data_IF_972457528659
#
_entry.id   IF_972457528659
#
_cell.length_a   1.000
_cell.length_b   1.000
_cell.length_c   1.000
_cell.angle_alpha   90.00
_cell.angle_beta   90.00
_cell.angle_gamma   90.00
#
_symmetry.space_group_name_H-M   'P 1'
#
loop_
_entity.id
_entity.type
_entity.pdbx_description
1 polymer ?
#
# COMPACT_ATOMS: atom_id res chain seq x y z
N UNK A 1 25.09 6.75 8.28
CA UNK A 1 24.19 7.33 7.19
C UNK A 1 23.63 6.08 6.39
N UNK A 2 22.57 5.83 7.00
CA UNK A 2 22.29 4.22 6.78
C UNK A 2 20.86 4.19 5.36
N UNK A 3 21.51 4.14 3.92
CA UNK A 3 20.72 4.13 2.68
C UNK A 3 19.97 2.91 3.03
N UNK A 4 18.40 3.12 3.28
CA UNK A 4 17.81 1.66 3.35
C UNK A 4 18.15 0.96 1.67
N UNK A 5 19.07 0.13 1.07
CA UNK A 5 18.56 -0.25 -0.18
C UNK A 5 17.66 -0.98 0.03
N UNK A 6 16.66 -0.93 -1.39
CA UNK A 6 15.47 -1.49 -1.61
C UNK A 6 15.67 -3.00 -2.00
N UNK A 7 15.74 -3.62 -0.97
CA UNK A 7 15.73 -4.98 -0.67
C UNK A 7 14.59 -5.41 0.20
N UNK A 8 14.61 -6.89 -0.19
CA UNK A 8 13.09 -7.47 0.39
C UNK A 8 12.79 -7.45 1.47
N UNK A 9 13.30 -7.29 2.77
CA UNK A 9 13.47 -6.81 4.35
C UNK A 9 12.99 -5.16 3.95
N UNK A 10 12.24 -4.82 3.40
CA UNK A 10 11.62 -3.05 3.22
C UNK A 10 10.35 -3.11 3.91
N UNK A 11 9.86 -4.74 3.42
CA UNK A 11 8.16 -4.74 3.19
C UNK A 11 7.80 -5.02 4.59
N UNK A 12 9.02 -6.01 4.88
CA UNK A 12 9.02 -6.62 6.42
C UNK A 12 8.79 -5.85 7.38
N UNK A 13 9.14 -4.55 7.36
CA UNK A 13 9.67 -3.81 8.42
C UNK A 13 8.53 -2.84 8.68
N UNK A 14 7.51 -2.30 7.36
CA UNK A 14 6.48 -2.07 7.04
C UNK A 14 5.34 -2.81 7.83
N UNK A 15 5.39 -3.83 7.90
CA UNK A 15 4.32 -4.79 8.23
C UNK A 15 4.51 -5.16 9.28
N UNK A 16 5.31 -5.08 10.21
CA UNK A 16 6.04 -4.89 11.65
C UNK A 16 5.47 -3.69 12.34
N UNK A 17 4.89 -2.51 11.57
CA UNK A 17 4.53 -1.54 12.15
C UNK A 17 2.75 -1.43 11.81
N UNK A 18 1.95 -2.06 11.14
CA UNK A 18 1.46 -2.38 10.54
C UNK A 18 -0.17 -2.25 11.36
N UNK A 19 -1.08 -1.26 11.04
CA UNK A 19 -2.36 -0.86 11.75
C UNK A 19 -3.40 -1.77 10.78
N UNK A 20 -4.31 -2.48 10.81
CA UNK A 20 -4.85 -2.94 10.09
C UNK A 20 -6.11 -3.06 10.54
N UNK A 21 -7.28 -2.60 9.65
CA UNK A 21 -8.62 -1.81 10.01
C UNK A 21 -9.44 -2.31 9.26
N UNK A 22 -10.57 -2.51 9.61
CA UNK A 22 -11.72 -3.41 9.01
C UNK A 22 -11.46 -4.24 7.54
N UNK A 23 -10.47 -5.05 7.81
CA UNK A 23 -10.23 -6.33 7.14
C UNK A 23 -11.00 -7.66 7.62
N UNK A 24 -11.50 -8.17 8.19
CA UNK A 24 -12.13 -9.64 8.19
C UNK A 24 -11.57 -10.84 6.48
N UNK A 25 -11.27 -10.24 5.67
CA UNK A 25 -10.52 -11.37 4.62
C UNK A 25 -8.86 -10.44 4.72
N UNK A 26 -8.14 -12.16 5.39
CA UNK A 26 -6.79 -11.72 5.57
C UNK A 26 -5.92 -12.24 4.58
N UNK A 27 -6.89 -12.53 3.41
CA UNK A 27 -6.30 -13.20 2.33
C UNK A 27 -5.37 -12.11 1.39
N UNK A 28 -6.34 -11.32 1.34
CA UNK A 28 -5.91 -10.07 -0.51
C UNK A 28 -5.23 -9.17 1.07
N UNK A 29 -4.55 -9.15 2.66
CA UNK A 29 -3.27 -8.55 2.99
C UNK A 29 -2.22 -9.43 2.48
N UNK A 30 -2.08 -10.53 2.61
CA UNK A 30 -1.35 -11.60 2.35
C UNK A 30 -0.66 -11.63 0.63
N UNK A 31 -1.91 -11.23 -0.34
CA UNK A 31 -1.89 -10.98 -1.79
C UNK A 31 -1.37 -9.70 -2.02
N UNK A 32 -1.47 -9.21 -1.05
CA UNK A 32 -0.44 -6.88 -0.88
C UNK A 32 0.47 -7.48 -1.02
N UNK A 33 0.84 -8.22 -0.21
CA UNK A 33 2.54 -8.30 0.16
C UNK A 33 3.24 -9.32 -0.48
N UNK A 34 2.46 -10.32 -1.24
CA UNK A 34 3.34 -10.73 -2.31
C UNK A 34 3.60 -10.21 -3.48
N UNK A 35 2.28 -9.37 -3.60
CA UNK A 35 2.39 -8.17 -4.88
C UNK A 35 3.43 -7.26 -4.79
N UNK A 36 3.55 -6.53 -3.88
CA UNK A 36 4.90 -5.83 -3.27
C UNK A 36 5.88 -6.45 -3.05
N UNK A 37 6.74 -7.81 -2.63
CA UNK A 37 7.34 -8.43 -2.93
C UNK A 37 7.97 -8.50 -4.40
N UNK A 38 6.84 -8.84 -5.21
CA UNK A 38 7.06 -8.65 -6.73
C UNK A 38 7.46 -7.72 -7.70
N UNK A 39 7.21 -6.59 -7.03
CA UNK A 39 8.06 -5.10 -7.32
C UNK A 39 9.50 -5.21 -7.55
N UNK A 40 9.27 -4.25 -8.46
CA UNK A 40 10.92 -3.91 -9.20
C UNK A 40 11.09 -2.85 -7.81
N UNK A 41 12.77 -2.22 -7.43
CA UNK A 41 12.80 -1.30 -6.81
C UNK A 41 12.08 -0.09 -6.73
N UNK A 42 11.99 0.15 -8.19
CA UNK A 42 11.73 1.41 -8.81
C UNK A 42 9.86 1.35 -8.41
N UNK A 43 9.30 0.39 -8.71
CA UNK A 43 7.93 0.47 -8.38
C UNK A 43 7.67 0.30 -6.74
N UNK A 44 8.48 -0.18 -5.77
CA UNK A 44 8.82 -0.50 -4.15
C UNK A 44 8.65 1.38 -3.91
N UNK A 45 9.38 2.22 -4.22
CA UNK A 45 9.43 3.34 -4.22
C UNK A 45 8.76 4.04 -4.40
N UNK A 46 8.15 4.22 -5.71
CA UNK A 46 6.84 4.34 -6.02
C UNK A 46 5.41 4.45 -5.12
N UNK A 47 5.19 2.87 -4.51
CA UNK A 47 4.43 2.42 -3.85
C UNK A 47 4.58 3.42 -2.34
N UNK A 48 6.15 3.47 -1.70
CA UNK A 48 5.81 4.33 -0.47
C UNK A 48 5.59 5.65 -0.82
N UNK A 49 5.85 6.33 -1.60
CA UNK A 49 5.64 7.78 -2.24
C UNK A 49 3.96 7.93 -2.40
N UNK A 50 3.48 6.83 -2.77
CA UNK A 50 1.89 6.97 -2.89
C UNK A 50 1.34 6.24 -1.59
N UNK A 51 1.88 5.29 -0.49
CA UNK A 51 0.88 5.96 0.72
C UNK A 51 1.63 6.78 1.79
N UNK A 52 2.79 6.99 1.85
CA UNK A 52 3.65 7.95 2.60
C UNK A 52 4.07 10.01 2.21
N UNK A 53 3.20 9.98 1.16
CA UNK A 53 4.03 11.09 0.35
C UNK A 53 5.37 11.20 -0.24
N UNK A 54 6.50 10.26 0.51
CA UNK A 54 7.82 10.29 0.60
C UNK A 54 8.50 9.07 -0.21
N UNK A 55 9.60 9.72 -1.15
CA UNK A 55 10.07 8.82 -1.38
C UNK A 55 11.20 7.58 -1.31
N UNK A 56 11.10 8.45 0.02
CA UNK A 56 12.50 7.43 1.21
C UNK A 56 11.77 7.14 2.23
N UNK A 57 12.24 5.91 3.12
CA UNK A 57 11.58 5.49 3.94
C UNK A 57 12.21 6.54 5.32
N UNK A 58 11.59 6.95 6.62
CA UNK A 58 11.92 7.36 7.73
C UNK A 58 13.53 6.60 8.08
N UNK A 59 14.33 7.86 8.22
CA UNK A 59 15.71 7.29 8.98
C UNK A 59 16.30 6.56 9.71
N UNK A 60 15.02 6.36 10.99
CA UNK A 60 14.62 5.60 12.04
C UNK A 60 14.15 4.14 11.69
N UNK A 61 13.45 3.87 10.60
CA UNK A 61 12.73 3.16 10.28
C UNK A 61 11.15 3.02 10.31
N UNK A 62 10.24 2.15 9.69
CA UNK A 62 9.08 2.37 9.37
C UNK A 62 8.06 2.36 11.02
N UNK A 63 8.42 1.54 11.95
CA UNK A 63 8.44 1.64 12.91
C UNK A 63 7.82 3.18 14.22
N UNK A 64 8.52 4.49 13.60
CA UNK A 64 8.56 5.57 13.74
C UNK A 64 7.55 5.97 12.97
N UNK A 65 6.73 5.84 12.08
CA UNK A 65 6.15 6.54 11.27
C UNK A 65 4.65 6.75 12.22
N UNK A 66 4.58 8.47 11.92
CA UNK A 66 3.42 8.83 12.85
C UNK A 66 2.49 9.53 11.71
N UNK A 67 1.28 9.20 11.58
CA UNK A 67 0.72 7.84 11.90
C UNK A 67 1.37 7.06 11.51
N UNK A 68 0.79 5.41 12.35
CA UNK A 68 1.57 4.46 11.80
C UNK A 68 0.89 4.27 9.90
N UNK A 69 1.24 2.96 9.40
CA UNK A 69 1.43 2.61 8.36
C UNK A 69 0.03 2.16 8.56
N UNK A 70 -1.31 2.04 7.37
CA UNK A 70 -2.22 1.50 7.94
C UNK A 70 -3.13 1.19 6.61
N UNK A 71 -3.64 -0.06 6.57
CA UNK A 71 -4.82 -0.80 5.57
C UNK A 71 -6.20 -0.44 5.77
N UNK A 72 -7.26 0.28 5.05
CA UNK A 72 -8.30 0.15 5.18
C UNK A 72 -9.07 -0.73 3.87
N UNK A 73 -10.12 -1.29 4.30
CA UNK A 73 -11.01 -1.99 3.13
C UNK A 73 -11.91 -0.51 2.49
N UNK A 74 -11.96 -0.60 1.10
CA UNK A 74 -12.65 0.63 0.46
C UNK A 74 -14.18 -0.07 0.19
N UNK A 75 -14.73 0.52 0.07
CA UNK A 75 -16.29 0.31 -0.44
C UNK A 75 -17.32 -0.10 1.13
N UNK A 76 -18.51 -0.22 0.56
CA UNK A 76 -19.13 -0.76 1.72
C UNK A 76 -19.59 -2.25 1.90
N UNK A 77 -18.87 -2.95 2.92
CA UNK A 77 -19.43 -4.34 3.28
C UNK A 77 -20.88 -4.80 2.77
N UNK A 78 -20.66 -5.95 2.06
CA UNK A 78 -21.48 -6.61 2.01
C UNK A 78 -22.13 -5.86 0.86
N UNK A 79 -21.91 -4.53 0.26
CA UNK A 79 -21.70 -3.67 -1.77
C UNK A 79 -20.80 -4.32 -2.17
N UNK A 80 -20.82 -5.60 -3.23
CA UNK A 80 -19.72 -6.20 -3.76
C UNK A 80 -19.99 -4.82 -5.01
N UNK A 81 -19.11 -3.74 -4.68
CA UNK A 81 -18.86 -2.68 -5.72
C UNK A 81 -17.31 -2.94 -6.41
N UNK A 82 -17.93 -3.18 -7.37
CA UNK A 82 -17.01 -3.72 -8.74
C UNK A 82 -15.63 -3.81 -8.76
N UNK A 83 -14.95 -4.86 -8.38
CA UNK A 83 -12.95 -4.87 -9.19
C UNK A 83 -12.52 -4.27 -9.67
N UNK A 84 -13.32 -2.65 -10.48
CA UNK A 84 -12.37 -2.25 -11.07
C UNK A 84 -12.08 -0.58 -10.58
N UNK A 85 -12.62 -0.79 -9.66
CA UNK A 85 -11.69 0.60 -8.62
C UNK A 85 -10.35 0.51 -8.54
N UNK A 86 -9.65 1.48 -8.19
CA UNK A 86 -8.57 1.51 -8.26
C UNK A 86 -8.30 1.63 -6.81
N UNK A 87 -7.28 1.49 -6.13
CA UNK A 87 -6.89 1.53 -4.58
C UNK A 87 -6.45 3.02 -4.66
N UNK A 88 -6.59 3.38 -3.27
CA UNK A 88 -6.59 5.30 -3.05
C UNK A 88 -5.71 5.11 -1.75
N UNK A 89 -5.17 6.21 -1.42
CA UNK A 89 -4.55 6.51 -0.20
C UNK A 89 -4.80 8.00 0.29
N UNK A 90 -4.42 8.26 1.36
CA UNK A 90 -4.27 9.29 1.97
C UNK A 90 -2.93 9.61 3.10
N UNK A 91 -1.71 9.96 2.56
CA UNK A 91 -0.60 10.46 2.43
C UNK A 91 -0.72 10.90 3.91
N UNK A 92 -0.97 11.67 4.58
CA UNK A 92 -1.14 12.55 5.70
C UNK A 92 -1.46 11.72 6.89
N UNK A 93 -2.27 10.37 6.67
CA UNK A 93 -2.26 9.11 7.55
C UNK A 93 -1.64 8.03 7.36
N UNK A 94 -0.47 8.06 6.61
CA UNK A 94 -0.31 6.58 5.97
C UNK A 94 -0.66 5.92 5.68
N UNK A 95 -2.11 6.30 5.12
CA UNK A 95 -3.04 4.98 4.45
C UNK A 95 -3.12 4.55 3.46
N UNK A 96 -3.33 3.36 3.29
CA UNK A 96 -3.59 2.74 2.07
C UNK A 96 -5.30 2.21 2.12
N UNK A 97 -6.23 2.69 0.84
CA UNK A 97 -7.37 1.98 0.85
C UNK A 97 -7.42 1.28 0.11
N UNK A 98 -7.77 -0.29 -0.42
CA UNK A 98 -7.76 -1.40 -0.80
C UNK A 98 -9.43 -1.66 -1.00
N UNK A 99 -9.75 -1.83 -2.54
CA UNK A 99 -11.37 -2.28 -3.13
C UNK A 99 -10.89 -3.67 -2.82
N UNK A 100 -11.73 -4.71 -1.74
CA UNK A 100 -12.03 -6.14 -2.64
C UNK A 100 -11.86 -6.68 -3.51
N UNK A 101 -10.15 -6.41 -3.69
CA UNK A 101 -9.87 -7.65 -5.21
C UNK A 101 -9.78 -9.37 -4.38
N UNK A 102 -10.21 -10.00 -5.78
CA UNK A 102 -10.04 -11.28 -5.69
C UNK A 102 -9.31 -12.06 -5.72
N UNK A 103 -8.45 -11.83 -6.97
CA UNK A 103 -7.27 -12.37 -7.48
C UNK A 103 -5.69 -11.17 -7.42
N UNK A 104 -4.82 -12.38 -7.17
CA UNK A 104 -3.50 -11.50 -6.87
C UNK A 104 -3.15 -10.21 -8.21
N UNK A 105 -3.38 -10.93 -9.59
CA UNK A 105 -3.40 -10.49 -10.52
C UNK A 105 -4.43 -9.03 -10.76
N UNK A 106 -5.15 -9.11 -10.46
CA UNK A 106 -5.99 -7.67 -10.25
C UNK A 106 -5.38 -7.07 -8.81
N UNK A 107 -5.12 -7.52 -7.51
CA UNK A 107 -4.61 -6.03 -6.90
C UNK A 107 -2.71 -6.08 -7.80
N UNK A 108 -2.16 -6.51 -8.07
CA UNK A 108 -1.33 -6.20 -9.13
C UNK A 108 -1.33 -5.34 -10.04
N UNK A 109 -2.30 -5.38 -11.26
CA UNK A 109 -2.80 -4.53 -12.07
C UNK A 109 -3.15 -3.38 -11.76
N UNK A 110 -4.05 -3.34 -11.01
CA UNK A 110 -4.67 -2.00 -10.57
C UNK A 110 -3.79 -1.17 -9.49
N UNK A 111 -3.20 -1.96 -8.92
CA UNK A 111 -2.47 -1.46 -7.96
C UNK A 111 -0.48 -0.58 -8.68
N UNK A 112 0.03 -1.24 -9.45
CA UNK A 112 0.72 -0.51 -10.25
C UNK A 112 -0.32 0.37 -10.74
N UNK A 113 -0.80 0.06 -11.95
CA UNK A 113 -1.71 1.51 -12.34
C UNK A 113 -1.66 2.76 -11.62
N UNK A 114 -1.86 2.77 -10.40
CA UNK A 114 -2.53 3.82 -9.65
C UNK A 114 -0.95 4.56 -8.88
N UNK A 115 -0.32 3.68 -8.44
CA UNK A 115 1.44 3.94 -8.40
C UNK A 115 1.99 4.56 -9.50
N UNK A 116 1.75 4.40 -10.92
CA UNK A 116 2.36 5.31 -11.67
C UNK A 116 1.82 6.31 -12.47
N UNK A 117 0.53 6.36 -12.37
CA UNK A 117 -0.62 7.34 -12.51
C UNK A 117 -0.63 8.44 -11.65
N UNK A 118 0.25 8.74 -11.23
CA UNK A 118 0.99 10.10 -10.20
C UNK A 118 -0.78 10.47 -9.16
N UNK A 119 -1.71 9.36 -8.90
CA UNK A 119 -3.13 9.26 -8.83
C UNK A 119 -2.88 9.90 -7.50
N UNK A 120 -2.42 10.47 -6.74
CA UNK A 120 -2.33 10.79 -5.19
C UNK A 120 -2.79 12.09 -4.98
N UNK A 121 -3.11 12.91 -5.78
CA UNK A 121 -3.35 14.38 -5.71
C UNK A 121 -5.21 15.07 -6.74
N UNK A 122 -5.29 13.83 -7.29
CA UNK A 122 -6.36 14.49 -8.28
C UNK A 122 -7.87 13.66 -8.23
N UNK A 123 -8.65 14.27 -7.81
CA UNK A 123 -10.12 13.75 -7.93
C UNK A 123 -10.60 13.75 -6.47
N UNK A 124 -10.76 14.61 -5.62
CA UNK A 124 -11.93 15.59 -5.02
C UNK A 124 -11.78 16.99 -4.70
#
# INVERSE_FOLDING_TARGET
>A
MFIFSCNNEFFSYLREGLIILFFQDHEIIDMLWEVLKSFSSDNQKKFLKFVTGCSRGPLLGFEYLDPKFCIQRAGVPGLEEHGDRLPTSATCMNLLKLPPYRTKEQLQTKLLYAINSEAGFDLS
#
